data_IF_160454950395
#
_entry.id   IF_160454950395
#
_cell.length_a   1.000
_cell.length_b   1.000
_cell.length_c   1.000
_cell.angle_alpha   90.00
_cell.angle_beta   90.00
_cell.angle_gamma   90.00
#
_symmetry.space_group_name_H-M   'P 1'
#
loop_
_entity.id
_entity.type
_entity.pdbx_description
1 polymer ?
#
# COMPACT_ATOMS: atom_id res chain seq x y z
N UNK A 1 -5.91 17.22 15.25
CA UNK A 1 -6.16 18.05 15.94
C UNK A 1 -4.78 18.38 14.63
N UNK A 2 -3.45 18.06 14.39
CA UNK A 2 -2.80 18.23 12.80
C UNK A 2 -3.36 18.92 11.58
N UNK A 3 -4.49 18.00 11.34
CA UNK A 3 -5.12 18.12 9.97
C UNK A 3 -5.79 19.55 10.22
N UNK A 4 -6.13 19.82 11.17
CA UNK A 4 -7.06 21.26 11.59
C UNK A 4 -6.47 22.40 11.42
N UNK A 5 -4.74 22.06 12.23
CA UNK A 5 -4.12 23.41 12.58
C UNK A 5 -3.56 23.83 11.05
N UNK A 6 -3.84 22.86 10.32
CA UNK A 6 -2.99 23.06 8.77
C UNK A 6 -4.10 23.65 7.71
N UNK A 7 -5.75 23.22 7.82
CA UNK A 7 -6.46 23.60 7.33
C UNK A 7 -7.92 24.24 8.24
N UNK A 8 -8.00 25.29 8.25
CA UNK A 8 -9.18 26.54 8.89
C UNK A 8 -10.26 25.92 8.28
N UNK A 9 -10.55 25.44 6.92
CA UNK A 9 -11.14 25.18 5.86
C UNK A 9 -11.87 23.37 6.28
N UNK A 10 -11.58 23.10 7.12
CA UNK A 10 -11.40 21.42 7.27
C UNK A 10 -10.96 20.89 5.99
N UNK A 11 -11.85 19.33 6.47
CA UNK A 11 -11.24 18.43 5.27
C UNK A 11 -12.69 18.06 4.43
N UNK A 12 -12.39 18.38 2.98
CA UNK A 12 -13.28 18.10 1.95
C UNK A 12 -13.31 16.70 1.30
N UNK A 13 -12.46 16.76 0.73
CA UNK A 13 -12.22 15.23 0.64
C UNK A 13 -11.04 14.37 1.07
N UNK A 14 -11.69 12.90 1.39
CA UNK A 14 -10.54 11.93 2.00
C UNK A 14 -10.58 10.58 0.71
N UNK A 15 -9.54 10.55 0.40
CA UNK A 15 -8.88 9.19 -0.60
C UNK A 15 -8.45 8.51 -0.08
N UNK A 16 -8.95 7.27 -0.26
CA UNK A 16 -8.42 6.14 0.27
C UNK A 16 -7.51 5.59 -1.17
N UNK A 17 -6.34 5.52 -1.13
CA UNK A 17 -5.00 4.82 -2.08
C UNK A 17 -5.17 3.95 -1.63
N UNK A 18 -5.53 2.79 -0.82
CA UNK A 18 -5.29 1.62 -0.76
C UNK A 18 -6.21 0.88 0.84
N UNK A 19 -7.01 -0.46 0.06
CA UNK A 19 -7.85 -0.90 1.61
C UNK A 19 -7.43 -0.98 2.72
N UNK A 20 -5.71 -1.92 3.28
CA UNK A 20 -5.22 -1.87 4.09
C UNK A 20 -5.62 -1.13 5.04
N UNK A 21 -5.25 -1.65 6.31
CA UNK A 21 -6.21 -0.92 7.75
C UNK A 21 -5.20 0.33 8.13
N UNK A 22 -3.91 0.11 7.79
CA UNK A 22 -2.79 0.77 8.08
C UNK A 22 -2.96 2.66 6.98
N UNK A 23 -4.07 2.43 5.72
CA UNK A 23 -4.42 3.41 5.07
C UNK A 23 -5.87 3.82 5.20
N UNK A 24 -6.84 2.89 6.00
CA UNK A 24 -8.33 3.57 6.02
C UNK A 24 -8.87 3.51 7.74
N UNK A 25 -8.19 2.70 8.35
CA UNK A 25 -8.45 2.90 10.46
C UNK A 25 -8.31 4.30 10.42
N UNK A 26 -7.58 4.75 9.69
CA UNK A 26 -7.57 6.78 10.55
C UNK A 26 -8.65 7.57 10.10
N UNK A 27 -9.18 6.96 9.04
CA UNK A 27 -10.93 8.03 8.75
C UNK A 27 -12.13 7.93 9.64
N UNK A 28 -11.76 6.68 10.70
CA UNK A 28 -12.60 6.24 11.51
C UNK A 28 -12.33 7.73 12.73
N UNK A 29 -11.37 8.15 12.56
CA UNK A 29 -11.66 9.90 13.27
C UNK A 29 -11.44 10.72 12.32
N UNK A 30 -12.41 10.97 11.80
CA UNK A 30 -12.57 11.91 10.82
C UNK A 30 -14.13 12.26 10.98
N UNK A 31 -14.39 13.16 10.82
CA UNK A 31 -15.78 13.84 11.71
C UNK A 31 -16.61 14.39 10.30
N UNK A 32 -17.45 14.06 10.30
CA UNK A 32 -18.52 14.50 8.86
C UNK A 32 -17.79 13.94 7.49
N UNK A 33 -17.77 12.78 7.48
CA UNK A 33 -17.52 11.90 6.51
C UNK A 33 -19.21 11.64 6.16
N UNK A 34 -18.95 11.44 4.45
CA UNK A 34 -20.44 11.73 4.47
C UNK A 34 -21.29 12.44 3.83
N UNK A 35 -21.19 13.65 5.12
CA UNK A 35 -21.57 14.86 5.31
C UNK A 35 -21.40 16.05 4.57
N UNK A 36 -19.86 16.33 5.22
CA UNK A 36 -19.19 17.95 4.79
C UNK A 36 -17.88 16.92 3.98
N UNK A 37 -17.32 15.54 4.61
CA UNK A 37 -16.15 14.97 3.82
C UNK A 37 -16.73 13.94 3.31
N UNK A 38 -16.67 13.98 1.56
CA UNK A 38 -16.59 13.15 0.74
C UNK A 38 -15.47 12.43 0.78
N UNK A 39 -15.84 10.73 0.83
CA UNK A 39 -14.73 9.83 1.07
C UNK A 39 -14.70 9.38 -0.47
N UNK A 40 -13.67 9.37 -0.87
CA UNK A 40 -13.27 8.45 -2.66
C UNK A 40 -12.47 7.13 -2.02
N UNK A 41 -12.78 6.51 -2.78
CA UNK A 41 -12.11 5.32 -2.96
C UNK A 41 -11.70 4.25 -4.52
N UNK A 42 -10.74 3.33 -4.58
CA UNK A 42 -11.06 2.59 -5.44
C UNK A 42 -12.50 1.79 -5.52
N UNK A 43 -13.08 1.27 -6.34
CA UNK A 43 -14.27 0.23 -6.43
C UNK A 43 -13.48 -1.24 -5.80
N UNK A 44 -12.59 -1.85 -5.67
CA UNK A 44 -12.14 -2.68 -4.84
C UNK A 44 -11.66 -2.51 -3.65
N UNK A 45 -11.19 -1.43 -3.14
CA UNK A 45 -10.75 -0.86 -1.89
C UNK A 45 -12.59 -0.91 -1.13
N UNK A 46 -13.62 -0.08 -1.97
CA UNK A 46 -14.87 -0.27 -1.04
C UNK A 46 -15.39 -1.92 -0.80
N UNK A 47 -14.98 -2.54 -1.83
CA UNK A 47 -15.70 -3.92 -1.53
C UNK A 47 -15.08 -4.59 -0.69
N UNK A 48 -14.00 -4.20 -0.63
CA UNK A 48 -12.96 -4.92 0.57
C UNK A 48 -13.04 -4.59 1.77
N UNK A 49 -13.38 -3.14 2.09
CA UNK A 49 -14.02 -2.38 3.14
C UNK A 49 -15.36 -2.61 3.63
N UNK A 50 -16.49 -2.92 2.74
CA UNK A 50 -17.61 -3.57 2.51
C UNK A 50 -17.43 -5.09 3.97
N UNK A 51 -16.73 -5.75 2.70
CA UNK A 51 -16.12 -7.51 3.54
C UNK A 51 -15.88 -7.23 5.24
N UNK A 52 -15.40 -6.25 5.43
CA UNK A 52 -14.49 -5.71 5.88
C UNK A 52 -13.20 -7.04 6.28
N UNK A 53 -12.33 -6.54 4.85
CA UNK A 53 -10.91 -7.56 4.71
C UNK A 53 -9.84 -7.47 5.15
N UNK A 54 -9.79 -5.62 5.62
CA UNK A 54 -8.97 -4.52 6.08
C UNK A 54 -8.89 -5.49 7.64
N UNK A 55 -9.77 -6.21 8.37
CA UNK A 55 -9.51 -6.79 9.64
C UNK A 55 -8.19 -7.11 9.64
N UNK A 56 -7.39 -7.88 9.06
CA UNK A 56 -5.78 -8.54 9.26
C UNK A 56 -5.14 -7.36 9.39
N UNK A 57 -4.95 -6.30 8.56
CA UNK A 57 -3.62 -5.52 8.85
C UNK A 57 -4.38 -4.59 10.41
N UNK A 58 -5.36 -4.45 10.35
CA UNK A 58 -5.88 -4.05 11.74
C UNK A 58 -5.55 -4.35 12.95
N UNK A 59 -5.84 -5.93 13.07
CA UNK A 59 -5.50 -6.73 13.84
C UNK A 59 -4.04 -6.67 14.35
N UNK A 60 -3.25 -7.05 12.92
CA UNK A 60 -1.77 -6.72 12.91
C UNK A 60 -1.32 -5.59 13.93
N UNK A 61 -2.05 -4.25 13.93
CA UNK A 61 -1.82 -3.52 13.84
C UNK A 61 -1.84 -3.15 15.43
N UNK A 62 -3.05 -3.64 15.84
CA UNK A 62 -3.70 -3.81 17.02
C UNK A 62 -2.57 -3.94 18.12
N UNK A 63 -2.38 -5.13 17.81
CA UNK A 63 -1.84 -6.43 18.77
C UNK A 63 0.02 -5.58 18.62
N UNK A 64 0.16 -5.24 17.59
CA UNK A 64 1.61 -4.29 17.73
C UNK A 64 1.69 -3.51 18.83
N UNK A 65 0.50 -2.44 18.04
CA UNK A 65 0.55 -1.51 19.29
C UNK A 65 0.50 -2.10 21.14
N UNK A 66 -0.56 -2.97 21.42
CA UNK A 66 -0.22 -3.95 22.60
C UNK A 66 0.88 -4.30 23.07
N UNK A 67 1.75 -4.80 21.96
CA UNK A 67 2.80 -5.38 22.18
C UNK A 67 4.00 -4.27 22.77
N UNK A 68 3.58 -3.17 22.29
CA UNK A 68 4.59 -1.85 22.31
C UNK A 68 4.10 -0.73 23.74
N UNK A 69 3.49 -1.64 24.46
CA UNK A 69 2.76 -0.74 25.45
C UNK A 69 1.58 0.04 25.35
N UNK A 70 1.11 0.48 24.23
CA UNK A 70 0.23 1.60 23.83
C UNK A 70 -1.24 0.99 23.76
N UNK A 71 -1.51 0.76 24.71
CA UNK A 71 -3.00 -0.10 25.10
C UNK A 71 -4.16 1.08 24.79
N UNK A 72 -4.07 2.22 25.30
CA UNK A 72 -5.56 2.93 24.98
C UNK A 72 -5.28 3.25 23.22
N UNK A 73 -4.09 3.49 22.74
CA UNK A 73 -4.48 3.53 20.87
C UNK A 73 -4.78 1.99 19.95
N UNK A 74 -4.37 1.33 20.94
CA UNK A 74 -4.57 -0.17 20.74
C UNK A 74 -6.64 -0.37 20.77
N UNK A 75 -6.94 0.30 21.50
CA UNK A 75 -8.20 -0.36 22.26
C UNK A 75 -9.23 0.82 21.36
N UNK A 76 -8.75 2.23 20.85
CA UNK A 76 -9.39 3.10 20.33
C UNK A 76 -9.47 2.28 19.33
N UNK A 77 -8.35 1.94 17.91
CA UNK A 77 -8.56 1.06 16.78
C UNK A 77 -9.32 -0.08 16.82
N UNK A 78 -9.35 -0.74 18.20
CA UNK A 78 -9.93 -1.61 18.15
C UNK A 78 -11.79 -1.48 17.82
N UNK A 79 -12.06 -0.76 19.03
CA UNK A 79 -13.33 -0.22 18.25
C UNK A 79 -13.51 0.80 16.92
N UNK A 80 -12.73 1.13 16.39
CA UNK A 80 -12.74 2.45 15.44
C UNK A 80 -13.91 1.02 14.15
N UNK A 81 -14.60 1.63 13.29
CA UNK A 81 -15.41 1.26 12.31
C UNK A 81 -14.95 2.38 10.54
N UNK A 82 -14.24 1.95 10.26
CA UNK A 82 -14.26 2.71 8.70
C UNK A 82 -14.97 2.81 8.22
N UNK A 83 -16.03 3.77 7.82
CA UNK A 83 -16.59 4.25 7.10
C UNK A 83 -16.80 4.17 5.88
N UNK A 84 -17.90 3.64 4.86
CA UNK A 84 -17.67 3.34 3.54
C UNK A 84 -17.53 4.56 2.83
N UNK A 85 -16.81 4.60 1.86
CA UNK A 85 -16.74 5.94 0.91
C UNK A 85 -18.17 5.87 -0.08
N UNK A 86 -18.08 7.00 -0.68
CA UNK A 86 -19.06 7.15 -1.00
C UNK A 86 -19.02 7.93 -2.92
N UNK A 87 -17.89 7.87 -2.85
CA UNK A 87 -17.83 8.20 -4.32
C UNK A 87 -16.43 6.99 -4.93
N UNK A 88 -17.02 5.77 -5.96
CA UNK A 88 -15.82 5.21 -6.06
C UNK A 88 -15.76 5.22 -7.87
N UNK A 89 -14.07 4.60 -7.92
CA UNK A 89 -13.68 4.76 -9.04
C UNK A 89 -13.08 3.37 -9.74
N UNK A 90 -12.99 2.83 -11.11
CA UNK A 90 -12.64 1.62 -11.39
C UNK A 90 -10.67 1.62 -11.74
N UNK A 91 -10.25 2.85 -12.30
CA UNK A 91 -9.45 2.70 -13.06
C UNK A 91 -8.61 3.98 -12.81
N UNK A 92 -9.84 5.24 -13.23
CA UNK A 92 -8.62 7.09 -13.09
C UNK A 92 -10.32 7.28 -12.35
N UNK A 93 -9.64 8.97 -11.99
CA UNK A 93 -10.96 9.67 -11.66
C UNK A 93 -9.67 10.79 -11.39
N UNK A 94 -10.86 11.64 -11.96
CA UNK A 94 -9.95 13.11 -12.03
C UNK A 94 -11.06 14.53 -11.18
N UNK A 95 -10.60 15.03 -9.96
CA UNK A 95 -10.66 15.83 -9.32
C UNK A 95 -10.15 17.43 -9.79
N UNK A 96 -10.88 18.44 -10.23
CA UNK A 96 -10.72 19.86 -10.53
C UNK A 96 -11.19 20.50 -9.17
N UNK A 97 -10.16 21.12 -8.53
CA UNK A 97 -10.49 21.90 -7.16
C UNK A 97 -9.47 23.45 -7.95
N UNK A 98 -9.68 23.90 -8.71
CA UNK A 98 -8.94 25.13 -8.74
C UNK A 98 -7.93 25.78 -7.84
N UNK A 99 -6.26 26.22 -7.47
CA UNK A 99 -5.77 25.96 -9.07
C UNK A 99 -5.29 25.10 -9.29
N UNK A 100 -5.74 23.72 -8.58
CA UNK A 100 -5.03 22.55 -8.89
C UNK A 100 -6.14 20.90 -9.40
N UNK A 101 -5.95 20.23 -10.10
CA UNK A 101 -5.78 18.95 -10.67
C UNK A 101 -5.32 17.84 -10.01
N UNK A 102 -6.30 16.87 -9.60
CA UNK A 102 -5.77 15.66 -8.91
C UNK A 102 -6.13 14.69 -10.17
N UNK A 103 -5.08 13.91 -10.77
CA UNK A 103 -5.26 12.90 -11.39
C UNK A 103 -5.32 11.65 -10.79
N UNK A 104 -6.12 10.80 -10.50
CA UNK A 104 -6.24 9.60 -9.59
C UNK A 104 -6.51 8.47 -10.48
N UNK A 105 -5.19 7.44 -10.09
CA UNK A 105 -5.37 6.57 -10.92
C UNK A 105 -4.93 4.72 -10.24
N UNK A 106 -5.94 3.94 -10.24
CA UNK A 106 -5.75 2.88 -9.84
C UNK A 106 -4.49 1.97 -10.60
N UNK A 107 -3.17 1.72 -10.00
CA UNK A 107 -2.17 1.38 -10.16
C UNK A 107 -2.31 -0.48 -10.03
N UNK A 108 -2.67 -0.87 -9.08
CA UNK A 108 -2.73 -2.61 -8.58
C UNK A 108 -1.74 -2.00 -8.12
N UNK A 109 -0.59 -3.77 -8.28
CA UNK A 109 1.02 -3.77 -7.82
C UNK A 109 0.78 -4.22 -6.50
N UNK A 110 0.86 -3.53 -5.45
CA UNK A 110 1.16 -3.41 -3.82
C UNK A 110 0.12 -4.54 -3.50
N UNK A 111 -1.22 -3.95 -3.68
CA UNK A 111 -2.64 -4.41 -3.74
C UNK A 111 -3.34 -4.17 -4.85
N UNK A 112 -4.80 -5.22 -5.03
CA UNK A 112 -5.55 -4.66 -6.25
C UNK A 112 -5.79 -3.28 -6.10
N UNK A 113 -6.24 -2.74 -5.13
CA UNK A 113 -6.90 -1.50 -4.65
C UNK A 113 -5.84 -0.40 -4.90
N UNK A 114 -4.61 -0.57 -4.85
CA UNK A 114 -3.29 0.68 -4.77
C UNK A 114 -3.42 1.96 -5.85
N UNK A 115 -3.54 2.74 -5.58
CA UNK A 115 -3.68 3.81 -6.15
C UNK A 115 -2.92 4.85 -6.01
N UNK A 116 -2.67 6.09 -6.99
CA UNK A 116 -1.57 6.73 -7.43
C UNK A 116 -2.79 8.30 -7.49
N UNK A 117 -2.17 9.50 -6.88
CA UNK A 117 -2.55 10.78 -7.22
C UNK A 117 -1.38 11.51 -7.72
N UNK A 118 -1.84 12.33 -8.91
CA UNK A 118 -0.48 12.70 -9.26
C UNK A 118 -1.09 14.31 -9.24
N UNK A 119 -0.43 15.37 -9.11
CA UNK A 119 -0.80 16.95 -9.19
C UNK A 119 0.22 17.23 -10.22
N UNK A 120 -0.44 17.52 -11.48
CA UNK A 120 0.84 18.03 -12.56
C UNK A 120 1.57 19.22 -12.11
N UNK A 121 0.35 20.41 -11.77
CA UNK A 121 0.42 21.86 -11.59
C UNK A 121 2.11 21.73 -10.54
N UNK A 122 2.31 21.31 -9.20
CA UNK A 122 2.97 21.22 -8.37
C UNK A 122 4.13 20.08 -8.70
N UNK A 123 4.20 18.69 -9.78
CA UNK A 123 4.44 18.06 -9.77
C UNK A 123 4.78 16.83 -9.03
N UNK A 124 4.11 17.02 -7.89
CA UNK A 124 3.64 15.78 -6.65
C UNK A 124 3.11 14.60 -7.16
N UNK A 125 3.44 13.71 -6.34
CA UNK A 125 3.05 12.14 -6.59
C UNK A 125 2.63 11.91 -5.57
N UNK A 126 1.17 11.63 -4.96
CA UNK A 126 1.16 10.63 -3.66
C UNK A 126 0.74 9.14 -4.17
N UNK A 127 1.58 8.30 -4.09
CA UNK A 127 2.21 7.32 -4.30
C UNK A 127 1.33 5.52 -4.18
N UNK A 128 1.29 5.73 -3.11
CA UNK A 128 0.17 4.77 -1.53
C UNK A 128 2.06 3.99 -1.76
N UNK A 129 1.63 2.97 -1.35
CA UNK A 129 2.61 1.83 -1.46
C UNK A 129 3.15 1.40 -2.44
N UNK A 130 2.84 2.52 -3.89
CA UNK A 130 3.52 1.68 -5.21
C UNK A 130 5.36 2.08 -4.94
N UNK A 131 5.34 3.24 -4.03
CA UNK A 131 6.70 3.26 -3.74
C UNK A 131 6.61 3.55 -2.18
N UNK A 132 7.64 2.83 -1.47
CA UNK A 132 8.06 2.55 0.07
C UNK A 132 9.30 2.56 0.31
N UNK A 133 9.65 3.34 1.60
CA UNK A 133 11.02 3.46 1.56
C UNK A 133 11.42 1.44 2.87
N UNK A 134 10.22 1.22 3.07
CA UNK A 134 9.87 -0.30 3.55
C UNK A 134 10.33 -1.22 2.99
N UNK A 135 10.09 -0.88 1.40
CA UNK A 135 10.40 -2.13 0.19
C UNK A 135 8.83 -2.76 -0.08
N UNK A 136 7.74 -1.94 1.04
CA UNK A 136 6.16 -2.79 0.88
C UNK A 136 6.49 -4.40 0.92
N UNK A 137 4.80 -4.83 1.46
CA UNK A 137 4.42 -5.88 1.70
C UNK A 137 4.01 -6.13 0.39
N UNK A 138 4.45 -8.02 0.26
CA UNK A 138 3.99 -8.65 -0.98
C UNK A 138 2.85 -9.74 -0.67
N UNK A 139 2.18 -9.33 0.47
CA UNK A 139 0.70 -10.63 0.72
C UNK A 139 -0.01 -10.25 -0.66
N UNK A 140 -0.47 -9.16 -1.27
CA UNK A 140 -1.51 -9.19 -2.04
C UNK A 140 -1.12 -8.89 -3.24
N UNK A 141 0.28 -8.78 -3.22
CA UNK A 141 1.15 -7.98 -4.49
C UNK A 141 0.29 -8.75 -5.89
N UNK A 142 0.62 -8.15 -6.94
CA UNK A 142 1.09 -8.43 -8.16
C UNK A 142 1.79 -8.03 -8.99
N UNK A 143 3.38 -8.72 -8.94
CA UNK A 143 4.85 -7.98 -9.57
C UNK A 143 4.38 -7.64 -11.02
N UNK A 144 4.27 -8.38 -11.70
CA UNK A 144 4.01 -7.92 -13.33
C UNK A 144 3.33 -6.07 -12.95
N UNK A 145 2.20 -6.07 -12.27
CA UNK A 145 1.10 -4.55 -12.33
C UNK A 145 2.41 -3.58 -11.42
N UNK A 146 3.11 -4.48 -10.53
CA UNK A 146 3.90 -3.22 -9.84
C UNK A 146 4.94 -2.72 -10.42
N UNK A 147 6.05 -3.60 -11.56
CA UNK A 147 7.09 -3.26 -12.16
C UNK A 147 6.01 -2.65 -12.94
N UNK A 148 4.87 -2.03 -13.61
CA UNK A 148 4.25 -0.86 -14.39
C UNK A 148 3.99 0.29 -13.96
N UNK A 149 3.27 0.27 -12.82
CA UNK A 149 3.41 0.88 -12.04
C UNK A 149 4.57 1.61 -11.35
N UNK A 150 5.52 1.50 -11.29
CA UNK A 150 6.95 2.04 -11.25
C UNK A 150 7.50 2.54 -12.68
N UNK A 151 7.02 2.05 -13.75
CA UNK A 151 7.75 2.42 -15.14
C UNK A 151 6.31 3.62 -15.45
N UNK A 152 5.61 4.08 -15.17
CA UNK A 152 4.41 4.65 -15.00
C UNK A 152 4.99 5.86 -14.24
N UNK A 153 5.16 5.77 -13.17
CA UNK A 153 5.59 7.23 -12.01
C UNK A 153 7.36 7.33 -13.11
N UNK A 154 8.26 6.71 -13.48
CA UNK A 154 9.25 7.25 -13.92
C UNK A 154 9.06 8.27 -15.19
N UNK A 155 7.75 7.90 -15.90
CA UNK A 155 7.37 8.55 -17.26
C UNK A 155 7.19 9.66 -16.67
N UNK A 156 6.32 10.00 -15.62
CA UNK A 156 5.92 11.59 -15.45
C UNK A 156 6.96 12.86 -14.65
N UNK A 157 6.45 13.85 -15.16
CA UNK A 157 7.42 14.77 -14.48
C UNK A 157 7.33 15.05 -13.33
N UNK A 158 7.33 14.36 -12.35
CA UNK A 158 7.49 14.48 -11.13
C UNK A 158 8.68 14.99 -10.95
N UNK A 159 8.50 15.88 -9.37
CA UNK A 159 9.70 16.46 -8.62
C UNK A 159 9.75 16.04 -7.23
N UNK A 160 8.32 15.90 -6.93
CA UNK A 160 7.98 14.58 -4.98
C UNK A 160 7.06 13.77 -4.99
N UNK A 161 7.96 12.67 -4.61
CA UNK A 161 7.05 11.50 -4.57
C UNK A 161 6.60 11.74 -2.88
N UNK A 162 5.41 11.65 -2.31
CA UNK A 162 4.95 11.53 -1.08
C UNK A 162 4.49 10.17 -1.08
N UNK A 163 5.12 9.07 -0.41
CA UNK A 163 5.72 7.44 -0.79
C UNK A 163 4.56 6.91 0.38
N UNK A 164 3.56 5.80 0.23
CA UNK A 164 3.02 5.27 1.33
C UNK A 164 3.50 4.89 2.82
N UNK A 165 4.77 4.78 2.94
CA UNK A 165 5.84 4.42 4.09
C UNK A 165 6.80 5.54 3.88
N UNK A 166 7.31 5.82 5.08
CA UNK A 166 8.69 6.78 4.63
C UNK A 166 8.73 8.26 4.69
N UNK A 167 9.89 8.84 4.62
CA UNK A 167 10.04 10.34 4.13
C UNK A 167 9.51 10.52 2.95
N UNK A 168 9.25 11.71 2.92
CA UNK A 168 9.17 12.51 1.03
C UNK A 168 10.54 12.09 0.33
N UNK A 169 10.38 11.73 -0.77
CA UNK A 169 11.33 11.44 -1.66
C UNK A 169 11.64 11.79 -3.45
N UNK A 170 11.96 11.37 -4.20
CA UNK A 170 12.36 11.56 -5.43
C UNK A 170 12.30 10.20 -6.29
N UNK A 171 12.06 10.22 -7.53
CA UNK A 171 12.04 9.11 -8.67
C UNK A 171 13.04 8.40 -8.38
N UNK A 172 14.44 8.64 -7.68
CA UNK A 172 15.33 7.36 -7.56
C UNK A 172 14.71 6.33 -6.34
N UNK A 173 14.17 6.86 -5.43
CA UNK A 173 13.42 5.66 -4.38
C UNK A 173 12.50 4.55 -5.59
N UNK A 174 11.73 5.10 -6.67
CA UNK A 174 10.57 4.33 -7.55
C UNK A 174 11.66 3.64 -8.04
N UNK A 175 12.84 4.13 -8.49
CA UNK A 175 13.43 3.18 -9.28
C UNK A 175 14.36 1.87 -8.85
N UNK A 176 15.25 2.17 -7.94
CA UNK A 176 15.30 1.11 -6.33
C UNK A 176 13.92 0.23 -6.14
N UNK A 177 13.05 0.42 -6.05
CA UNK A 177 11.81 -0.12 -5.90
C UNK A 177 11.52 -1.65 -7.04
N UNK A 178 11.48 -0.54 -8.25
CA UNK A 178 11.30 -1.54 -9.64
C UNK A 178 12.67 -2.23 -9.73
N UNK A 179 13.55 -1.69 -9.47
CA UNK A 179 15.14 -3.12 -9.61
C UNK A 179 14.58 -4.62 -8.47
N UNK A 180 14.51 -3.83 -7.13
CA UNK A 180 13.90 -4.83 -6.11
C UNK A 180 13.00 -5.67 -6.97
N UNK A 181 11.46 -5.22 -7.55
CA UNK A 181 10.39 -6.42 -8.26
C UNK A 181 11.04 -7.17 -9.04
N UNK A 182 12.10 -6.10 -10.60
CA UNK A 182 12.48 -7.08 -11.74
C UNK A 182 13.41 -8.16 -10.87
N UNK A 183 14.17 -7.62 -9.62
CA UNK A 183 14.95 -8.52 -8.82
C UNK A 183 14.50 -10.23 -8.44
N UNK A 184 13.27 -9.77 -7.31
CA UNK A 184 12.67 -10.89 -7.25
C UNK A 184 12.14 -11.42 -8.34
N UNK A 185 11.31 -10.98 -9.37
CA UNK A 185 10.88 -11.87 -10.70
C UNK A 185 12.03 -12.34 -11.03
N UNK A 186 12.83 -12.06 -11.77
CA UNK A 186 14.27 -13.06 -12.28
C UNK A 186 14.39 -14.13 -11.24
N UNK A 187 14.60 -13.71 -9.90
CA UNK A 187 14.77 -14.80 -8.74
C UNK A 187 13.92 -15.93 -9.31
N UNK A 188 12.28 -15.85 -9.02
CA UNK A 188 11.68 -16.84 -9.13
C UNK A 188 11.86 -17.82 -10.45
N UNK A 189 12.02 -16.70 -11.73
CA UNK A 189 12.28 -17.36 -12.62
C UNK A 189 13.33 -18.34 -12.88
N UNK A 190 14.61 -17.99 -12.08
CA UNK A 190 15.77 -19.37 -12.20
C UNK A 190 14.96 -20.58 -11.01
N UNK A 191 14.08 -20.33 -9.76
CA UNK A 191 13.94 -21.30 -8.93
C UNK A 191 13.07 -22.05 -10.14
N UNK A 192 11.86 -21.61 -10.35
CA UNK A 192 10.86 -22.09 -11.21
C UNK A 192 11.66 -22.99 -12.40
N UNK A 193 13.00 -22.63 -12.79
CA UNK A 193 13.70 -23.17 -14.56
C UNK A 193 14.52 -24.50 -13.76
N UNK A 194 14.93 -24.27 -12.14
CA UNK A 194 15.26 -25.31 -11.69
C UNK A 194 14.39 -26.17 -10.84
N UNK A 195 12.98 -26.07 -11.22
CA UNK A 195 12.10 -27.44 -10.71
C UNK A 195 11.47 -27.50 -9.27
N UNK A 196 11.70 -26.51 -8.49
CA UNK A 196 11.29 -26.24 -7.23
C UNK A 196 10.11 -26.47 -6.87
N UNK A 197 9.38 -26.44 -6.16
CA UNK A 197 7.86 -26.54 -5.31
C UNK A 197 7.99 -24.91 -4.82
N UNK A 198 6.95 -24.98 -4.42
CA UNK A 198 6.50 -24.00 -3.46
C UNK A 198 7.37 -23.73 -2.33
N UNK A 199 6.88 -25.04 -1.74
CA UNK A 199 7.43 -25.02 -0.26
C UNK A 199 8.94 -24.87 -0.26
N UNK A 200 9.95 -25.36 -1.39
CA UNK A 200 11.42 -25.43 -1.57
C UNK A 200 11.59 -23.77 -1.85
N UNK A 201 10.89 -23.10 -2.73
CA UNK A 201 10.83 -21.68 -3.00
C UNK A 201 11.36 -21.23 -2.18
N UNK A 202 9.80 -21.06 -0.77
CA UNK A 202 9.90 -20.38 0.06
C UNK A 202 11.21 -20.71 1.00
N UNK A 203 11.76 -21.62 1.43
CA UNK A 203 13.02 -22.51 2.13
C UNK A 203 14.42 -21.63 1.36
N UNK A 204 14.23 -20.88 -0.02
CA UNK A 204 15.54 -20.70 -0.71
C UNK A 204 15.80 -19.54 0.04
N UNK A 205 17.25 -20.06 0.29
CA UNK A 205 17.91 -18.49 0.32
C UNK A 205 18.06 -17.38 -0.26
N UNK A 206 17.76 -17.84 -1.45
CA UNK A 206 18.02 -16.42 -2.53
C UNK A 206 17.24 -15.55 -2.19
N UNK A 207 15.86 -15.38 -1.65
CA UNK A 207 15.13 -14.57 -1.25
C UNK A 207 14.96 -14.38 -0.23
N UNK A 208 16.07 -14.48 0.96
CA UNK A 208 16.57 -14.13 2.27
C UNK A 208 17.12 -12.60 2.09
N UNK A 209 17.58 -12.11 0.90
CA UNK A 209 18.11 -11.13 0.39
C UNK A 209 17.12 -10.12 0.53
N UNK A 210 15.73 -10.68 -0.09
CA UNK A 210 14.52 -9.48 0.07
C UNK A 210 13.94 -9.29 0.91
N UNK A 211 14.58 -10.39 2.29
CA UNK A 211 13.40 -9.85 3.49
C UNK A 211 14.19 -8.69 4.29
N UNK A 212 13.42 -7.65 4.59
CA UNK A 212 13.61 -6.53 5.47
C UNK A 212 13.10 -6.69 6.84
N UNK A 213 14.36 -6.83 8.21
CA UNK A 213 13.44 -6.98 9.30
C UNK A 213 13.66 -5.68 10.03
N UNK A 214 12.42 -5.08 10.52
CA UNK A 214 12.65 -4.14 11.16
C UNK A 214 12.11 -4.38 12.81
N UNK A 215 13.03 -4.53 13.40
CA UNK A 215 13.08 -5.00 14.71
C UNK A 215 12.56 -3.71 15.96
N UNK A 216 12.55 -2.75 15.70
CA UNK A 216 12.35 -1.56 16.38
C UNK A 216 10.56 -1.61 16.87
N UNK A 217 9.95 -2.14 16.24
CA UNK A 217 8.72 -2.44 16.06
C UNK A 217 7.58 -3.58 16.82
N UNK A 218 8.88 -4.32 17.92
CA UNK A 218 8.82 -5.56 18.88
C UNK A 218 8.68 -7.07 18.11
N UNK A 219 8.26 -8.29 19.04
CA UNK A 219 9.06 -9.18 18.33
C UNK A 219 7.62 -9.94 17.39
N UNK A 220 6.26 -9.61 17.69
CA UNK A 220 4.94 -9.69 16.88
C UNK A 220 5.17 -8.86 15.92
N UNK A 221 5.36 -7.97 15.47
CA UNK A 221 5.84 -7.26 14.32
C UNK A 221 6.62 -8.29 13.45
N UNK A 222 7.60 -8.57 13.91
CA UNK A 222 8.72 -8.72 13.21
C UNK A 222 8.11 -10.48 12.68
N UNK A 223 7.49 -11.23 13.45
CA UNK A 223 6.62 -12.51 13.27
C UNK A 223 5.88 -12.53 12.31
N UNK A 224 5.00 -11.34 12.19
CA UNK A 224 4.29 -10.81 10.90
C UNK A 224 4.71 -10.48 9.81
N UNK A 225 5.54 -9.92 10.06
CA UNK A 225 6.62 -9.40 8.72
C UNK A 225 6.87 -10.80 7.86
N UNK A 226 7.65 -11.26 8.71
CA UNK A 226 8.22 -13.03 8.16
C UNK A 226 7.13 -14.03 7.56
N UNK A 227 5.68 -13.72 8.26
CA UNK A 227 4.45 -14.60 7.55
C UNK A 227 3.94 -14.04 6.63
N UNK A 228 4.18 -12.40 6.37
CA UNK A 228 3.50 -11.77 5.31
C UNK A 228 4.64 -12.08 4.14
N UNK A 229 5.75 -12.27 4.62
CA UNK A 229 6.85 -12.49 3.50
C UNK A 229 6.99 -13.76 2.91
N UNK A 230 6.86 -14.67 3.61
CA UNK A 230 6.11 -16.09 2.94
C UNK A 230 4.96 -16.22 2.10
N UNK A 231 3.85 -15.76 2.54
CA UNK A 231 2.94 -15.59 1.66
C UNK A 231 2.94 -14.74 0.47
N UNK A 232 3.91 -13.68 0.49
CA UNK A 232 4.06 -12.74 -0.48
C UNK A 232 5.39 -13.75 -1.79
N UNK A 233 5.96 -14.75 -1.21
CA UNK A 233 6.95 -15.29 -1.50
C UNK A 233 6.23 -16.42 -2.57
N UNK A 234 5.15 -17.30 -1.92
CA UNK A 234 4.22 -18.20 -2.23
C UNK A 234 3.12 -17.37 -3.68
N UNK A 235 2.75 -16.11 -3.69
CA UNK A 235 2.00 -16.06 -4.22
C UNK A 235 2.75 -15.31 -5.36
N UNK A 236 4.13 -14.90 -5.63
CA UNK A 236 4.87 -14.34 -6.72
C UNK A 236 5.17 -16.26 -7.13
N UNK A 237 5.16 -17.13 -6.59
CA UNK A 237 5.41 -18.23 -7.16
C UNK A 237 3.75 -18.72 -8.25
N UNK A 238 3.01 -18.70 -7.97
CA UNK A 238 1.97 -18.19 -8.55
C UNK A 238 1.77 -17.65 -9.48
N UNK A 239 2.15 -16.75 -9.58
CA UNK A 239 1.73 -15.49 -10.55
C UNK A 239 2.68 -15.72 -11.63
N UNK A 240 4.05 -16.34 -11.57
CA UNK A 240 5.22 -16.23 -12.36
C UNK A 240 5.18 -17.17 -12.69
N UNK A 241 4.73 -18.70 -11.86
CA UNK A 241 4.55 -19.69 -13.13
C UNK A 241 3.77 -19.75 -14.10
N UNK A 242 2.44 -19.11 -13.72
CA UNK A 242 0.82 -18.93 -14.80
C UNK A 242 2.08 -17.86 -15.64
N UNK A 243 2.60 -17.21 -16.11
CA UNK A 243 3.15 -16.21 -16.77
C UNK A 243 3.94 -17.21 -17.71
N UNK A 244 5.15 -18.29 -17.51
CA UNK A 244 6.38 -18.89 -17.79
C UNK A 244 5.79 -20.22 -18.35
N UNK A 245 4.05 -20.55 -18.10
CA UNK A 245 3.57 -22.10 -18.50
C UNK A 245 2.01 -22.01 -19.43
#
# INVERSE_FOLDING_TARGET
DTVKGLSPKGIRYLIATDYHGDHTTGSSFIDGIGEQVNFIAPQFAYDEILKGDNAFSKEIFVETLRDLGHTEEADAITRAAVPHPQFCFEDTMVLHLPPLTFEIRRMGGHSPATSAIFVPEEGVLFSSDVVSHTGGGMRDANLGEWIRALEWIESLPIKTIVPGHGDICGKDVATRQKERMVSIKGTMEEVLKKGLTKDETVADESFQKFFRADTSRGEYWLQQRKETFRIGIERVYDEVKADIG
#
